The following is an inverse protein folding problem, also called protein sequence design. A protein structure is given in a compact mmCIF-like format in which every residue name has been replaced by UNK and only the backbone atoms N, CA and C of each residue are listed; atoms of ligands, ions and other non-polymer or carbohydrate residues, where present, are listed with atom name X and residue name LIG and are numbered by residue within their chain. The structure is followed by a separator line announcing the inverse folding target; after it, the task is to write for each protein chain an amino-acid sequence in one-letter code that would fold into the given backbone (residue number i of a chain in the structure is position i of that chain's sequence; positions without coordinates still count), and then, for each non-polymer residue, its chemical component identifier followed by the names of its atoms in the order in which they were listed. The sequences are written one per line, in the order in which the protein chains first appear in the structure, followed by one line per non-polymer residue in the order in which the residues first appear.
data_IF_506305908588
#
_entry.id   IF_506305908588
#
_cell.length_a   1.000
_cell.length_b   1.000
_cell.length_c   1.000
_cell.angle_alpha   90.00
_cell.angle_beta   90.00
_cell.angle_gamma   90.00
#
_symmetry.space_group_name_H-M   'P 1'
#
loop_
_entity.id
_entity.type
_entity.pdbx_description
1 polymer ?
#
# COMPACT_ATOMS: atom_id res chain seq x y z
N UNK A 1 29.54 8.84 -15.39
CA UNK A 1 29.13 10.01 -15.18
C UNK A 1 29.94 10.79 -14.49
N UNK A 2 30.09 10.78 -13.04
CA UNK A 2 30.83 11.22 -12.12
C UNK A 2 32.27 11.05 -12.74
N UNK A 3 32.65 9.79 -12.46
CA UNK A 3 33.91 9.42 -12.93
C UNK A 3 34.67 10.00 -14.67
N UNK A 4 33.80 9.79 -15.47
CA UNK A 4 34.14 10.61 -16.58
C UNK A 4 34.10 11.81 -16.93
N UNK A 5 33.74 12.84 -15.75
CA UNK A 5 34.08 13.86 -15.83
C UNK A 5 32.55 14.65 -16.29
N UNK A 6 31.32 14.36 -16.87
CA UNK A 6 30.31 14.11 -17.30
C UNK A 6 29.46 15.48 -16.18
N UNK A 7 28.92 16.96 -16.66
CA UNK A 7 28.35 17.31 -15.52
C UNK A 7 26.73 16.55 -15.48
N UNK A 8 26.31 16.98 -14.02
CA UNK A 8 24.95 16.50 -14.36
C UNK A 8 24.15 17.27 -13.15
N UNK A 9 22.43 16.47 -12.95
CA UNK A 9 21.72 17.22 -12.06
C UNK A 9 20.67 16.21 -11.51
N UNK A 10 20.47 16.27 -10.35
CA UNK A 10 19.21 15.30 -9.82
C UNK A 10 18.42 16.03 -9.62
N UNK A 11 16.88 15.74 -10.41
CA UNK A 11 15.49 16.49 -10.07
C UNK A 11 15.32 15.40 -8.85
N UNK A 12 14.99 15.44 -7.97
CA UNK A 12 13.61 14.45 -7.10
C UNK A 12 12.56 14.41 -7.50
N UNK A 13 11.60 13.13 -7.17
CA UNK A 13 10.55 12.47 -7.68
C UNK A 13 9.92 12.09 -5.93
N UNK A 14 8.83 11.54 -6.92
CA UNK A 14 8.01 11.55 -5.23
C UNK A 14 8.09 9.79 -5.76
N UNK A 15 8.79 9.06 -4.46
CA UNK A 15 8.76 7.72 -4.34
C UNK A 15 7.56 6.89 -4.07
N UNK A 16 7.85 5.97 -4.44
CA UNK A 16 6.39 5.04 -4.82
C UNK A 16 5.88 4.66 -3.23
N UNK A 17 6.27 4.57 -2.84
CA UNK A 17 6.06 4.22 -0.77
C UNK A 17 5.66 5.72 -0.36
N UNK A 18 6.10 6.71 -0.76
CA UNK A 18 5.04 8.10 -0.42
C UNK A 18 3.50 8.38 -1.18
N UNK A 19 3.76 7.94 -2.52
CA UNK A 19 2.65 8.69 -4.01
C UNK A 19 2.00 7.26 -3.32
N UNK A 20 1.83 5.90 -3.66
CA UNK A 20 1.31 5.31 -3.65
C UNK A 20 0.43 4.24 -2.47
N UNK A 21 0.90 4.91 -1.47
CA UNK A 21 0.54 4.57 0.07
C UNK A 21 -0.38 5.92 0.70
N UNK A 22 -0.37 7.23 0.19
CA UNK A 22 -0.89 8.02 0.30
C UNK A 22 -2.48 8.08 -0.71
N UNK A 23 -2.41 7.60 -1.76
CA UNK A 23 -3.64 6.95 -2.63
C UNK A 23 -4.22 6.30 -2.59
N UNK A 24 -3.69 4.86 -0.84
CA UNK A 24 -4.40 4.14 -0.84
C UNK A 24 -4.88 4.67 0.41
N UNK A 25 -4.76 5.75 1.08
CA UNK A 25 -5.40 5.85 2.72
C UNK A 25 -4.62 5.18 3.39
N UNK A 26 -3.30 4.88 3.23
CA UNK A 26 -2.49 4.14 4.10
C UNK A 26 -1.50 5.33 4.44
N UNK A 27 -1.06 6.14 5.85
CA UNK A 27 -0.38 7.29 6.22
C UNK A 27 1.02 5.96 6.59
N UNK A 28 2.56 6.09 6.28
CA UNK A 28 3.27 5.66 6.63
C UNK A 28 3.66 5.74 8.10
N UNK A 29 3.08 6.63 9.10
CA UNK A 29 3.70 6.67 10.35
C UNK A 29 1.68 7.20 10.68
N UNK A 30 2.04 6.58 12.19
CA UNK A 30 0.53 7.15 13.01
C UNK A 30 1.29 6.60 14.22
N UNK A 31 0.78 7.80 15.35
CA UNK A 31 1.46 7.84 16.40
C UNK A 31 0.98 7.14 17.17
N UNK A 32 -0.33 5.71 17.09
CA UNK A 32 -0.30 4.70 18.08
C UNK A 32 0.18 3.56 17.26
N UNK A 33 0.68 3.54 16.05
CA UNK A 33 0.85 2.42 15.47
C UNK A 33 2.56 2.51 15.24
N UNK A 34 2.94 3.33 14.33
CA UNK A 34 4.37 3.36 13.80
C UNK A 34 5.17 4.93 14.14
N UNK A 35 6.19 4.37 14.64
CA UNK A 35 7.03 5.92 14.95
C UNK A 35 8.48 6.06 13.50
N UNK A 36 8.08 4.75 12.92
CA UNK A 36 9.62 4.59 12.06
C UNK A 36 8.93 3.89 10.82
N UNK A 37 9.90 4.14 9.49
CA UNK A 37 9.00 3.27 8.09
C UNK A 37 10.56 2.88 7.70
N UNK A 38 10.22 1.59 7.27
CA UNK A 38 11.43 1.15 6.59
C UNK A 38 11.45 1.06 5.22
N UNK A 39 11.90 1.72 4.06
CA UNK A 39 11.86 1.35 2.94
C UNK A 39 13.40 -0.07 2.45
N UNK A 40 12.27 -1.08 2.04
CA UNK A 40 13.06 -2.30 1.56
C UNK A 40 12.80 -2.66 0.17
N UNK A 41 14.16 -3.43 -0.36
CA UNK A 41 14.45 -4.13 -1.90
C UNK A 41 13.81 -5.58 -1.60
N UNK A 42 12.73 -6.17 -1.89
CA UNK A 42 12.96 -7.66 -1.68
C UNK A 42 13.36 -8.23 -2.93
N UNK A 43 14.32 -7.66 -3.85
CA UNK A 43 15.23 -8.01 -4.57
C UNK A 43 16.56 -8.03 -4.29
N UNK A 44 17.09 -8.74 -3.22
CA UNK A 44 18.79 -8.24 -2.94
C UNK A 44 19.47 -8.99 -3.99
N UNK A 45 20.85 -8.55 -4.09
CA UNK A 45 21.92 -8.76 -4.55
C UNK A 45 22.19 -10.29 -3.87
N UNK A 46 22.99 -11.43 -4.39
CA UNK A 46 23.36 -12.56 -4.08
C UNK A 46 24.17 -12.37 -3.01
N UNK A 47 25.11 -11.31 -3.40
CA UNK A 47 26.92 -10.94 -2.58
C UNK A 47 26.05 -10.32 -1.46
N UNK A 48 24.66 -9.50 -1.08
CA UNK A 48 24.58 -9.39 0.06
C UNK A 48 24.45 -10.01 1.07
N UNK A 49 25.10 -9.27 2.66
CA UNK A 49 24.44 -10.17 4.12
C UNK A 49 23.03 -10.71 4.30
N UNK A 50 22.04 -10.82 3.44
CA UNK A 50 21.20 -10.97 3.41
C UNK A 50 20.30 -9.19 4.32
N UNK A 51 18.87 -9.81 4.62
CA UNK A 51 18.37 -9.15 5.02
C UNK A 51 18.42 -8.98 6.23
N UNK A 52 18.48 -7.99 7.80
CA UNK A 52 18.44 -8.23 9.04
C UNK A 52 16.57 -8.58 9.36
N UNK A 53 16.23 -10.11 8.74
CA UNK A 53 15.13 -10.26 9.57
C UNK A 53 14.25 -9.89 11.13
N UNK A 54 15.91 -10.00 12.15
CA UNK A 54 15.54 -9.70 13.02
C UNK A 54 14.98 -8.52 13.64
N UNK A 55 15.69 -7.04 12.78
CA UNK A 55 15.00 -5.79 13.02
C UNK A 55 13.73 -5.75 12.32
N UNK A 56 13.27 -6.15 11.00
CA UNK A 56 12.51 -6.14 10.24
C UNK A 56 11.02 -6.99 10.93
N UNK A 57 11.31 -7.72 12.06
CA UNK A 57 10.25 -8.87 12.55
C UNK A 57 9.71 -7.76 13.77
N UNK A 58 10.53 -6.99 14.13
CA UNK A 58 9.85 -5.78 15.01
C UNK A 58 8.74 -5.07 15.14
N UNK A 59 7.71 -5.24 15.82
CA UNK A 59 6.21 -4.28 15.86
C UNK A 59 6.64 -3.05 15.77
N UNK A 60 5.56 -1.70 15.90
CA UNK A 60 5.00 -0.85 15.93
C UNK A 60 6.58 -0.02 14.69
N UNK A 61 6.23 -0.18 13.57
CA UNK A 61 7.20 0.26 12.61
C UNK A 61 6.36 -0.28 10.94
N UNK A 62 6.35 0.40 10.30
CA UNK A 62 5.79 0.40 8.78
C UNK A 62 7.01 -0.41 8.20
N UNK A 63 6.77 -1.71 7.29
CA UNK A 63 7.88 -1.80 6.19
C UNK A 63 7.33 -1.59 4.96
N UNK A 64 7.31 -0.60 3.93
CA UNK A 64 7.54 -0.15 2.61
C UNK A 64 8.43 -1.16 1.86
N UNK A 65 7.90 -2.21 1.19
CA UNK A 65 8.69 -3.26 0.06
C UNK A 65 8.51 -3.22 -0.98
N UNK A 66 9.64 -2.72 -1.61
CA UNK A 66 9.80 -3.04 -3.08
C UNK A 66 10.12 -4.03 -3.71
N UNK A 67 9.51 -4.31 -5.31
CA UNK A 67 10.06 -5.47 -5.88
C UNK A 67 9.91 -6.56 -4.70
N UNK A 68 8.49 -6.55 -3.70
CA UNK A 68 9.00 -7.79 -2.98
C UNK A 68 7.70 -8.84 -3.14
N UNK A 69 6.73 -8.14 -4.11
CA UNK A 69 5.87 -9.19 -4.82
C UNK A 69 6.36 -10.89 -5.29
N UNK A 70 7.73 -10.83 -5.97
CA UNK A 70 7.37 -11.99 -6.95
C UNK A 70 8.37 -13.07 -5.23
N UNK A 71 9.08 -12.08 -4.34
CA UNK A 71 9.50 -12.88 -2.71
C UNK A 71 8.72 -13.04 -1.63
N UNK A 72 7.60 -12.83 -1.93
CA UNK A 72 6.68 -12.08 -0.95
C UNK A 72 5.81 -13.66 0.20
N UNK A 73 6.14 -15.06 -0.50
CA UNK A 73 6.43 -16.20 0.58
C UNK A 73 7.16 -16.17 1.40
N UNK A 74 8.76 -16.00 0.81
CA UNK A 74 10.16 -15.85 1.61
C UNK A 74 10.09 -14.91 2.39
N UNK A 75 9.90 -13.26 2.55
CA UNK A 75 9.37 -12.33 3.40
C UNK A 75 8.50 -12.90 4.17
N UNK A 76 7.06 -12.97 3.99
CA UNK A 76 6.35 -13.74 5.05
C UNK A 76 7.00 -14.60 6.06
N UNK A 77 7.22 -15.53 5.28
CA UNK A 77 7.89 -16.31 6.05
C UNK A 77 9.11 -15.93 7.47
N UNK A 78 10.05 -15.35 6.75
CA UNK A 78 10.55 -14.86 7.49
C UNK A 78 10.25 -13.73 8.86
N UNK A 79 9.67 -12.99 7.89
CA UNK A 79 9.42 -12.24 9.52
C UNK A 79 8.42 -12.66 10.60
N UNK A 80 7.82 -13.77 9.77
CA UNK A 80 6.87 -14.44 10.78
C UNK A 80 8.07 -15.12 11.86
N UNK A 81 8.86 -16.17 11.37
CA UNK A 81 10.01 -16.93 12.20
C UNK A 81 10.89 -16.01 12.99
N UNK A 82 10.85 -14.86 12.52
CA UNK A 82 11.77 -13.63 13.01
C UNK A 82 10.34 -12.91 14.13
N UNK A 83 9.44 -13.18 14.50
CA UNK A 83 8.18 -13.18 15.68
C UNK A 83 7.51 -11.73 15.11
N UNK A 84 7.01 -11.48 13.66
CA UNK A 84 6.11 -10.59 13.56
C UNK A 84 4.97 -11.54 13.88
N UNK A 85 3.97 -10.56 14.15
CA UNK A 85 2.35 -11.71 14.41
C UNK A 85 1.97 -11.79 13.26
N UNK A 86 1.92 -12.94 12.94
CA UNK A 86 0.80 -13.54 11.35
C UNK A 86 -0.12 -13.04 11.27
N UNK A 87 -0.86 -12.43 12.27
CA UNK A 87 -2.01 -11.56 12.03
C UNK A 87 -1.91 -10.07 11.80
N UNK A 88 -0.49 -9.63 11.71
CA UNK A 88 -0.36 -8.23 11.27
C UNK A 88 -0.65 -7.77 9.97
N UNK A 89 -1.57 -6.36 10.38
CA UNK A 89 -2.16 -5.68 8.63
C UNK A 89 -1.30 -5.95 7.72
N UNK A 90 -1.44 -6.07 6.75
CA UNK A 90 -0.40 -5.85 5.26
C UNK A 90 -1.80 -5.33 4.05
N UNK A 91 -1.06 -4.58 3.34
CA UNK A 91 -1.67 -4.26 2.01
C UNK A 91 -0.71 -4.19 0.93
N UNK A 92 -1.09 -4.51 0.00
CA UNK A 92 -0.41 -4.77 -1.48
C UNK A 92 -1.36 -3.84 -2.58
N UNK A 93 -0.35 -3.15 -2.84
CA UNK A 93 -0.68 -1.76 -3.51
C UNK A 93 -0.30 -1.95 -5.14
N UNK A 94 -0.94 -2.74 -6.22
CA UNK A 94 -0.67 -2.30 -7.26
C UNK A 94 -1.14 -1.16 -8.69
N UNK A 95 0.04 -0.75 -9.06
CA UNK A 95 0.30 0.01 -9.64
C UNK A 95 -0.88 1.52 -9.20
N UNK A 96 0.20 1.35 -7.98
CA UNK A 96 -0.30 3.09 -7.38
C UNK A 96 0.03 4.88 -8.10
N UNK A 97 -0.74 5.10 -7.58
CA UNK A 97 -1.23 6.54 -8.17
C UNK A 97 -2.18 6.63 -9.74
N UNK A 98 -2.44 5.15 -10.35
CA UNK A 98 -2.81 5.21 -11.44
C UNK A 98 -4.22 5.00 -11.73
N UNK A 99 -4.88 5.47 -12.40
CA UNK A 99 -6.62 5.21 -12.58
C UNK A 99 -7.18 3.45 -12.26
N UNK A 100 -6.09 3.11 -12.53
CA UNK A 100 -6.61 1.20 -12.68
C UNK A 100 -5.46 1.21 -10.95
N UNK A 101 -5.43 1.76 -10.26
CA UNK A 101 -4.82 1.14 -9.03
C UNK A 101 -5.42 0.02 -8.34
N UNK A 102 -4.93 -0.86 -7.65
CA UNK A 102 -5.46 -1.66 -6.88
C UNK A 102 -4.94 -1.89 -5.45
N UNK A 103 -5.66 -2.02 -4.62
CA UNK A 103 -5.44 -2.46 -3.18
C UNK A 103 -5.93 -3.66 -2.16
N UNK A 104 -4.84 -4.35 -2.29
CA UNK A 104 -5.81 -5.46 -1.37
C UNK A 104 -5.34 -5.93 0.04
N UNK A 105 -5.94 -5.33 0.89
CA UNK A 105 -5.67 -5.63 2.45
C UNK A 105 -5.74 -7.32 2.88
N UNK A 106 -5.27 -7.37 4.05
CA UNK A 106 -5.10 -8.69 4.79
C UNK A 106 -4.44 -8.62 5.71
N UNK A 107 -3.95 -10.05 6.12
CA UNK A 107 -2.82 -9.89 6.71
C UNK A 107 -1.44 -11.00 6.92
N UNK A 108 -0.82 -10.62 7.34
CA UNK A 108 0.93 -11.21 7.47
C UNK A 108 0.67 -12.66 6.72
N UNK A 109 -0.54 -13.49 7.34
CA UNK A 109 0.05 -14.71 6.67
C UNK A 109 -0.88 -14.43 5.48
N UNK A 110 -1.33 -13.84 4.92
CA UNK A 110 -2.04 -13.85 3.56
C UNK A 110 -1.22 -12.73 2.58
N UNK A 111 -0.02 -12.53 2.83
CA UNK A 111 0.77 -11.99 2.05
C UNK A 111 1.04 -12.31 0.64
N UNK A 112 1.28 -13.65 0.49
CA UNK A 112 1.80 -14.14 -0.20
C UNK A 112 0.87 -14.35 -1.23
N UNK A 113 -0.32 -14.68 -0.84
CA UNK A 113 -1.76 -15.00 -1.75
C UNK A 113 -2.26 -13.92 -2.52
N UNK A 114 -2.20 -12.33 -1.40
CA UNK A 114 -2.28 -10.89 -1.97
C UNK A 114 -1.58 -10.56 -3.65
N UNK A 115 0.26 -10.94 -2.65
CA UNK A 115 0.81 -10.32 -3.90
C UNK A 115 0.87 -10.82 -4.85
N UNK A 116 0.65 -12.24 -5.42
CA UNK A 116 -0.05 -12.65 -6.54
C UNK A 116 -1.17 -12.46 -7.32
N UNK A 117 -2.05 -11.62 -6.64
CA UNK A 117 -3.75 -11.43 -6.94
C UNK A 117 -2.93 -9.59 -7.82
N UNK A 118 -2.22 -8.58 -6.92
CA UNK A 118 -2.12 -7.94 -7.39
C UNK A 118 -1.21 -7.23 -8.90
N UNK A 119 -2.04 -6.32 -9.72
CA UNK A 119 -1.12 -6.34 -10.50
C UNK A 119 0.04 -5.63 -10.48
N UNK A 120 1.41 -5.91 -11.46
CA UNK A 120 2.19 -5.57 -11.46
C UNK A 120 2.62 -4.19 -11.86
N UNK A 121 3.23 -2.52 -11.14
CA UNK A 121 4.30 -2.91 -9.92
C UNK A 121 3.63 -2.92 -8.66
N UNK A 122 3.76 -3.73 -8.30
CA UNK A 122 3.23 -3.47 -6.23
C UNK A 122 4.53 -2.90 -5.22
N UNK A 123 3.86 -2.59 -4.87
CA UNK A 123 4.18 -2.36 -3.45
C UNK A 123 3.96 -3.33 -2.06
N UNK A 124 4.12 -3.55 -1.27
CA UNK A 124 4.25 -3.83 -0.21
C UNK A 124 4.13 -2.94 0.91
N UNK A 125 3.12 -2.95 1.80
CA UNK A 125 3.36 -2.38 3.21
C UNK A 125 2.80 -3.18 4.36
N UNK A 126 3.44 -3.02 5.37
CA UNK A 126 3.21 -4.26 6.48
C UNK A 126 3.44 -3.77 7.45
N UNK A 127 2.44 -3.84 8.07
CA UNK A 127 2.22 -2.59 10.12
C UNK A 127 1.04 -2.25 9.78
N UNK A 128 0.52 -1.81 11.27
CA UNK A 128 -0.84 -1.74 11.59
C UNK A 128 -1.26 -0.22 11.05
N UNK A 129 -0.49 0.83 10.55
CA UNK A 129 -0.84 1.46 9.31
C UNK A 129 -2.05 0.78 8.29
N UNK A 130 -1.37 -0.14 8.21
CA UNK A 130 -2.46 -0.87 6.56
C UNK A 130 -3.90 -0.94 6.76
N UNK A 131 -4.30 -1.23 8.22
CA UNK A 131 -5.83 -1.41 8.73
C UNK A 131 -6.71 -0.06 8.36
N UNK A 132 -5.58 0.67 8.46
CA UNK A 132 -6.22 2.62 8.21
C UNK A 132 -6.85 2.45 6.75
N UNK A 133 -6.80 1.79 5.92
CA UNK A 133 -7.38 2.05 4.46
C UNK A 133 -8.95 2.13 4.81
N UNK A 134 -9.35 1.48 5.28
CA UNK A 134 -10.51 1.18 4.88
C UNK A 134 -11.54 2.74 5.74
N UNK A 135 -10.68 3.22 6.27
CA UNK A 135 -11.25 4.56 7.21
C UNK A 135 -10.97 5.75 6.49
N UNK A 136 -9.94 5.99 5.92
CA UNK A 136 -8.74 6.49 5.05
C UNK A 136 -8.60 6.72 3.62
N UNK A 137 -9.29 5.64 3.19
CA UNK A 137 -9.61 5.65 0.98
C UNK A 137 -10.08 6.53 0.96
N UNK A 138 -9.39 6.99 -0.50
CA UNK A 138 -10.50 8.23 -0.86
C UNK A 138 -10.57 8.26 -2.35
N UNK A 139 -9.24 7.86 -2.83
CA UNK A 139 -8.62 7.64 -4.13
C UNK A 139 -9.61 6.52 -4.86
N UNK A 140 -10.26 6.68 -6.44
CA UNK A 140 -11.13 5.66 -6.99
C UNK A 140 -12.14 5.12 -6.07
N UNK A 141 -12.64 5.60 -5.34
CA UNK A 141 -13.93 5.42 -4.73
C UNK A 141 -15.34 6.68 -5.48
N UNK A 142 -14.89 7.41 -6.06
CA UNK A 142 -16.07 8.08 -6.93
C UNK A 142 -16.75 7.67 -8.18
N UNK A 143 -16.67 6.29 -8.12
CA UNK A 143 -17.01 4.92 -8.96
C UNK A 143 -18.56 4.43 -8.10
N UNK A 144 -18.63 4.87 -7.03
CA UNK A 144 -20.05 3.86 -5.98
C UNK A 144 -20.67 4.43 -5.72
N UNK A 145 -20.41 6.08 -5.13
CA UNK A 145 -21.33 6.98 -4.46
C UNK A 145 -22.42 7.44 -5.66
N UNK A 146 -22.24 7.67 -6.95
CA UNK A 146 -23.30 7.85 -7.91
C UNK A 146 -24.60 6.97 -8.01
N UNK A 147 -24.49 5.65 -8.24
CA UNK A 147 -25.24 4.89 -8.30
C UNK A 147 -26.63 4.68 -7.13
N UNK A 148 -26.36 5.44 -5.87
CA UNK A 148 -27.17 5.18 -5.07
C UNK A 148 -28.30 7.08 -5.03
N UNK A 149 -27.62 8.08 -5.51
CA UNK A 149 -28.26 9.50 -5.74
C UNK A 149 -29.37 9.28 -7.37
N UNK A 150 -29.59 8.57 -8.25
CA UNK A 150 -30.16 8.53 -8.92
C UNK A 150 -31.35 7.83 -9.26
N UNK A 151 -31.40 6.75 -7.75
CA UNK A 151 -32.58 6.26 -8.61
C UNK A 151 -33.90 5.92 -7.44
N UNK A 152 -34.01 7.61 -7.15
CA UNK A 152 -35.16 8.13 -6.26
C UNK A 152 -36.10 8.27 -7.10
N UNK A 153 -37.37 7.70 -7.05
CA UNK A 153 -38.69 8.39 -8.93
C UNK A 153 -38.67 9.58 -7.65
N UNK A 154 -39.13 10.79 -8.70
CA UNK A 154 -39.41 11.88 -8.42
C UNK A 154 -40.83 11.64 -8.08
N UNK A 155 -41.37 11.77 -7.00
CA UNK A 155 -43.05 11.20 -6.65
C UNK A 155 -43.46 12.79 -6.79
N UNK A 156 -43.06 14.29 -7.00
CA UNK A 156 -44.05 15.60 -6.68
C UNK A 156 -43.87 16.56 -8.08
N UNK A 157 -45.10 15.71 -9.01
CA UNK A 157 -45.70 16.91 -9.99
C UNK A 157 -46.93 16.48 -9.87
N UNK A 158 -47.57 16.77 -9.25
CA UNK A 158 -49.43 17.28 -9.20
C UNK A 158 -50.22 17.71 -8.02
N UNK A 159 -49.23 18.84 -7.44
CA UNK A 159 -50.20 19.67 -6.46
C UNK A 159 -49.79 21.20 -6.93
N UNK A 160 -50.14 21.72 -8.39
CA UNK A 160 -50.22 22.91 -7.86
C UNK A 160 -51.05 23.63 -9.30
N UNK A 161 -51.86 23.58 -9.53
CA UNK A 161 -53.15 24.01 -10.27
C UNK A 161 -54.66 24.40 -10.15
N UNK A 162 -54.39 25.07 -8.85
CA UNK A 162 -55.91 25.56 -8.85
C UNK A 162 -56.40 27.02 -8.46
N UNK A 163 -55.84 28.01 -8.98
CA UNK A 163 -55.83 29.39 -9.19
C UNK A 163 -55.92 29.88 -10.58
#
# INVERSE_FOLDING_TARGET
MADAGIPFQVVPGITAAAGATAYAGIPLTHRDYSQSVTFITGHCRPESDGLNWSQLAQGHQTLAIYMGAVKASDIQQQLITHGRSPSTPIAVIGRGTRADQQVLTGTLLQLDDLAKRAPSPALLVIGEVAALHQRLSWFGESAHHQTLQQNQPTQWQSVVNLA
#
